data_IF_738949842349
#
_entry.id   IF_738949842349
#
_cell.length_a   1.000
_cell.length_b   1.000
_cell.length_c   1.000
_cell.angle_alpha   90.00
_cell.angle_beta   90.00
_cell.angle_gamma   90.00
#
_symmetry.space_group_name_H-M   'P 1'
#
loop_
_entity.id
_entity.type
_entity.pdbx_description
1 polymer ?
#
# COMPACT_ATOMS: atom_id res chain seq x y z
N UNK A 1 5.16 -16.35 -12.66
CA UNK A 1 5.15 -14.89 -12.70
C UNK A 1 6.70 -14.91 -12.08
N UNK A 2 7.32 -13.43 -12.52
CA UNK A 2 8.31 -12.99 -12.51
C UNK A 2 8.88 -12.14 -11.61
N UNK A 3 9.43 -11.76 -11.17
CA UNK A 3 9.72 -11.15 -9.83
C UNK A 3 9.44 -9.77 -9.92
N UNK A 4 8.87 -9.24 -11.36
CA UNK A 4 8.60 -7.92 -11.26
C UNK A 4 6.37 -8.02 -11.16
N UNK A 5 6.41 -9.04 -11.94
CA UNK A 5 4.66 -9.34 -11.88
C UNK A 5 4.40 -9.63 -10.34
N UNK A 6 5.20 -10.65 -9.32
CA UNK A 6 4.69 -10.36 -7.89
C UNK A 6 4.81 -9.50 -7.32
N UNK A 7 5.99 -7.99 -7.48
CA UNK A 7 6.10 -7.27 -6.90
C UNK A 7 5.00 -6.78 -7.02
N UNK A 8 4.40 -6.15 -8.59
CA UNK A 8 3.06 -5.70 -8.70
C UNK A 8 1.72 -6.09 -8.20
N UNK A 9 1.99 -7.08 -8.03
CA UNK A 9 0.61 -8.21 -7.61
C UNK A 9 0.73 -8.10 -5.85
N UNK A 10 1.93 -7.64 -4.63
CA UNK A 10 1.95 -7.34 -3.95
C UNK A 10 1.33 -5.85 -3.50
N UNK A 11 2.04 -4.92 -4.07
CA UNK A 11 1.90 -3.36 -4.41
C UNK A 11 0.10 -3.75 -4.23
N UNK A 12 -0.26 -4.09 -5.70
CA UNK A 12 -2.12 -4.14 -5.90
C UNK A 12 -3.22 -4.54 -4.40
N UNK A 13 -2.37 -5.63 -4.01
CA UNK A 13 -2.95 -5.91 -2.37
C UNK A 13 -2.87 -5.13 -1.65
N UNK A 14 -1.60 -4.55 -1.22
CA UNK A 14 -1.38 -2.93 -0.18
C UNK A 14 -2.32 -2.31 -0.45
N UNK A 15 -2.22 -1.81 -1.74
CA UNK A 15 -2.97 -0.32 -1.94
C UNK A 15 -4.71 -0.88 -1.43
N UNK A 16 -5.21 -2.00 -2.20
CA UNK A 16 -6.56 -1.84 -1.78
C UNK A 16 -7.27 -1.72 -0.47
N UNK A 17 -5.91 -2.31 0.77
CA UNK A 17 -5.86 -2.53 1.97
C UNK A 17 -5.78 -1.08 2.63
N UNK A 18 -4.78 -0.19 2.09
CA UNK A 18 -5.18 0.88 2.40
C UNK A 18 -6.01 1.75 2.18
N UNK A 19 -6.79 1.51 0.99
CA UNK A 19 -7.85 2.47 0.72
C UNK A 19 -9.02 1.44 1.70
N UNK A 20 -8.81 0.39 1.72
CA UNK A 20 -10.23 -0.19 2.63
C UNK A 20 -10.04 0.28 4.52
N UNK A 21 -9.00 0.62 4.83
CA UNK A 21 -8.76 1.14 5.95
C UNK A 21 -8.57 2.66 5.85
N UNK A 22 -8.20 2.93 4.94
CA UNK A 22 -8.57 5.05 5.14
C UNK A 22 -9.71 4.86 4.90
N UNK A 23 -10.86 4.47 4.26
CA UNK A 23 -12.44 4.63 4.81
C UNK A 23 -12.78 4.55 5.41
N UNK A 24 -12.64 3.50 6.66
CA UNK A 24 -12.82 3.07 7.72
C UNK A 24 -12.65 3.93 8.43
N UNK A 25 -11.42 4.68 8.56
CA UNK A 25 -10.88 5.72 9.53
C UNK A 25 -11.46 7.16 9.32
N UNK A 26 -11.97 7.39 7.81
CA UNK A 26 -12.64 8.81 7.05
C UNK A 26 -14.06 8.63 7.58
N UNK A 27 -14.66 7.00 7.22
CA UNK A 27 -15.90 7.25 7.72
C UNK A 27 -16.64 7.18 9.29
N UNK A 28 -15.81 7.63 9.83
CA UNK A 28 -15.97 7.22 11.17
C UNK A 28 -16.44 5.90 11.67
N UNK A 29 -16.10 5.02 11.50
CA UNK A 29 -16.25 3.47 11.19
C UNK A 29 -15.73 3.27 12.72
N UNK A 30 -15.45 3.69 13.46
CA UNK A 30 -14.09 3.36 14.42
C UNK A 30 -14.30 3.42 15.91
N UNK A 31 -14.84 2.41 16.69
CA UNK A 31 -15.63 2.80 18.00
C UNK A 31 -14.58 3.48 18.91
N UNK A 32 -13.38 3.07 18.96
CA UNK A 32 -12.44 3.84 19.88
C UNK A 32 -11.15 4.35 19.51
N UNK A 33 -10.35 4.39 20.73
CA UNK A 33 -9.35 5.60 20.03
C UNK A 33 -8.03 4.51 19.99
N UNK A 34 -7.95 3.37 20.49
CA UNK A 34 -7.50 2.71 20.29
C UNK A 34 -7.43 2.06 18.98
N UNK A 35 -8.59 1.26 18.82
CA UNK A 35 -8.93 1.17 16.98
C UNK A 35 -8.17 1.91 16.36
N UNK A 36 -8.64 3.26 16.62
CA UNK A 36 -8.24 4.33 15.64
C UNK A 36 -6.55 4.28 15.74
N UNK A 37 -5.98 3.89 16.53
CA UNK A 37 -4.78 4.04 16.62
C UNK A 37 -3.66 3.08 15.88
N UNK A 38 -4.63 1.97 16.07
CA UNK A 38 -4.08 0.47 15.26
C UNK A 38 -4.27 0.87 14.47
N UNK A 39 -5.02 1.68 13.30
CA UNK A 39 -5.83 1.42 12.03
C UNK A 39 -4.84 2.76 11.13
N UNK A 40 -4.51 3.66 11.82
CA UNK A 40 -3.46 4.83 11.42
C UNK A 40 -2.18 4.05 11.80
N UNK A 41 -1.20 3.31 12.32
CA UNK A 41 -0.39 2.37 12.27
C UNK A 41 -0.52 1.59 11.13
N UNK A 42 -1.43 0.70 11.08
CA UNK A 42 -1.61 0.08 10.31
C UNK A 42 -1.26 0.99 8.57
N UNK A 43 -2.03 2.05 8.33
CA UNK A 43 -1.89 2.69 7.24
C UNK A 43 -0.35 3.40 7.31
N UNK A 44 0.36 3.55 7.99
CA UNK A 44 1.70 3.61 7.90
C UNK A 44 2.27 2.93 7.51
N UNK A 45 2.18 1.58 7.77
CA UNK A 45 2.99 0.52 7.47
C UNK A 45 2.70 0.12 5.92
N UNK A 46 1.68 -0.20 5.79
CA UNK A 46 1.31 -0.37 4.15
C UNK A 46 1.91 0.77 3.90
N UNK A 47 1.59 1.79 3.78
CA UNK A 47 2.06 2.97 2.52
C UNK A 47 3.24 3.01 2.55
N UNK A 48 4.74 2.44 3.37
CA UNK A 48 5.75 2.45 3.73
C UNK A 48 6.50 1.08 2.96
N UNK A 49 5.73 0.08 3.00
CA UNK A 49 5.82 -0.70 2.55
C UNK A 49 5.31 -1.05 1.12
N UNK A 50 4.34 -0.06 0.56
CA UNK A 50 4.17 0.59 -1.01
C UNK A 50 5.50 0.91 -1.48
N UNK A 51 5.66 2.33 -0.99
CA UNK A 51 7.17 2.76 -1.13
C UNK A 51 8.35 2.24 -1.29
N UNK A 52 8.64 0.99 -0.33
CA UNK A 52 10.00 0.13 -0.41
C UNK A 52 9.67 -0.62 -1.67
N UNK A 53 8.17 -0.87 -1.86
CA UNK A 53 8.15 -2.07 -3.30
C UNK A 53 8.32 -1.11 -4.36
N UNK A 54 7.93 0.53 -4.43
CA UNK A 54 8.46 0.74 -5.69
C UNK A 54 9.81 1.09 -6.21
N UNK A 55 10.68 1.15 -4.57
CA UNK A 55 11.78 1.84 -4.54
C UNK A 55 12.66 0.38 -5.17
N UNK A 56 12.01 -0.56 -4.74
CA UNK A 56 12.85 -1.33 -5.53
C UNK A 56 12.68 -2.17 -7.36
N UNK A 57 11.53 -1.56 -7.27
CA UNK A 57 11.09 -1.95 -8.81
C UNK A 57 12.14 -0.36 -9.72
N UNK A 58 11.77 1.08 -9.53
CA UNK A 58 12.26 1.80 -9.76
C UNK A 58 13.73 1.92 -10.13
N UNK A 59 14.27 0.82 -9.17
CA UNK A 59 15.84 0.79 -9.38
C UNK A 59 16.02 -0.08 -9.98
N UNK A 60 15.60 -1.13 -10.51
CA UNK A 60 15.62 -2.09 -11.63
C UNK A 60 15.27 -1.53 -12.96
N UNK A 61 14.16 -0.86 -13.17
CA UNK A 61 13.76 -0.30 -14.44
C UNK A 61 13.79 1.24 -14.07
N UNK A 62 14.32 1.86 -15.30
CA UNK A 62 13.82 3.28 -15.69
C UNK A 62 12.75 3.60 -15.96
N UNK A 63 11.80 3.02 -16.06
CA UNK A 63 10.31 3.62 -16.19
C UNK A 63 9.48 2.51 -14.96
N UNK A 64 9.34 3.26 -13.75
CA UNK A 64 9.12 2.62 -12.96
C UNK A 64 7.43 3.13 -12.52
N UNK A 65 7.53 4.70 -13.61
CA UNK A 65 5.88 5.01 -13.65
C UNK A 65 4.79 4.21 -14.91
N UNK A 66 5.19 3.51 -15.54
CA UNK A 66 4.56 2.78 -16.51
C UNK A 66 4.16 1.49 -15.77
N UNK A 67 5.21 0.84 -14.92
CA UNK A 67 4.56 -0.45 -14.67
C UNK A 67 3.70 -0.32 -13.62
N UNK A 68 3.49 0.60 -12.98
CA UNK A 68 2.13 0.88 -11.81
C UNK A 68 0.85 1.25 -12.89
N UNK A 69 0.92 1.80 -13.72
CA UNK A 69 0.07 2.72 -14.53
C UNK A 69 -0.75 2.27 -15.05
N UNK A 70 -0.58 0.09 -15.40
CA UNK A 70 -1.53 -0.42 -16.22
C UNK A 70 -1.87 -1.11 -15.93
#
# INVERSE_FOLDING_TARGET
MDVADFAKHIYKILKEREEQVALVVTSGGVPDHGQYLRLVGELQGLSYAKEEIRSLLGKHVEDGEDIIGS
#
